data_IF_814212780552
#
_entry.id   IF_814212780552
#
_cell.length_a   1.000
_cell.length_b   1.000
_cell.length_c   1.000
_cell.angle_alpha   90.00
_cell.angle_beta   90.00
_cell.angle_gamma   90.00
#
_symmetry.space_group_name_H-M   'P 1'
#
loop_
_entity.id
_entity.type
_entity.pdbx_description
1 polymer ?
#
# COMPACT_ATOMS: atom_id res chain seq x y z
N UNK A 1 -4.26 -36.88 -4.66
CA UNK A 1 -5.41 -36.00 -4.83
C UNK A 1 -4.35 -34.68 -4.19
N UNK A 2 -4.52 -33.92 -5.32
CA UNK A 2 -4.09 -32.63 -5.11
C UNK A 2 -4.95 -31.99 -3.84
N UNK A 3 -4.34 -31.67 -2.70
CA UNK A 3 -5.01 -30.85 -1.84
C UNK A 3 -5.11 -29.43 -2.48
N UNK A 4 -6.53 -29.24 -2.57
CA UNK A 4 -6.60 -27.86 -3.07
C UNK A 4 -6.59 -26.91 -1.68
N UNK A 5 -5.46 -25.97 -1.65
CA UNK A 5 -5.02 -25.03 -0.68
C UNK A 5 -5.98 -23.87 -0.89
N UNK A 6 -7.21 -24.20 0.07
CA UNK A 6 -8.22 -22.80 -0.07
C UNK A 6 -7.61 -21.42 1.00
N UNK A 7 -7.49 -20.85 0.03
CA UNK A 7 -6.93 -19.65 0.68
C UNK A 7 -8.46 -18.81 0.84
N UNK A 8 -8.73 -18.82 2.17
CA UNK A 8 -9.61 -17.64 2.71
C UNK A 8 -9.24 -16.56 2.44
N UNK A 9 -10.52 -15.38 2.03
CA UNK A 9 -10.49 -14.19 1.65
C UNK A 9 -9.88 -13.40 3.00
N UNK A 10 -9.93 -13.60 4.27
CA UNK A 10 -9.05 -13.02 5.45
C UNK A 10 -7.76 -13.57 5.09
N UNK A 11 -7.08 -14.57 4.95
CA UNK A 11 -6.12 -14.38 4.46
C UNK A 11 -5.19 -13.90 3.37
N UNK A 12 -6.19 -13.55 2.44
CA UNK A 12 -5.74 -12.66 1.02
C UNK A 12 -5.72 -11.16 1.85
N UNK A 13 -6.83 -11.13 2.80
CA UNK A 13 -6.70 -9.81 3.26
C UNK A 13 -5.70 -9.55 4.33
N UNK A 14 -5.75 -10.36 4.93
CA UNK A 14 -4.23 -10.04 5.89
C UNK A 14 -2.84 -10.40 5.18
N UNK A 15 -2.99 -11.05 4.44
CA UNK A 15 -1.73 -10.43 2.99
C UNK A 15 -1.42 -9.24 3.03
N UNK A 16 -2.25 -8.83 1.93
CA UNK A 16 -2.63 -7.17 1.52
C UNK A 16 -2.43 -6.06 2.69
N UNK A 17 -2.68 -6.71 4.06
CA UNK A 17 -2.61 -5.65 4.91
C UNK A 17 -1.05 -5.52 5.29
N UNK A 18 -0.81 -6.74 5.41
CA UNK A 18 0.79 -7.15 5.86
C UNK A 18 1.96 -6.27 4.78
N UNK A 19 1.47 -6.42 3.52
CA UNK A 19 2.42 -5.89 2.39
C UNK A 19 2.16 -4.44 2.21
N UNK A 20 1.06 -3.37 2.35
CA UNK A 20 1.05 -2.54 2.86
C UNK A 20 1.67 -2.00 3.67
N UNK A 21 1.94 -2.48 5.01
CA UNK A 21 2.82 -1.85 5.97
C UNK A 21 4.23 -2.12 5.79
N UNK A 22 4.56 -3.40 4.93
CA UNK A 22 5.63 -3.49 4.63
C UNK A 22 6.40 -2.36 3.36
N UNK A 23 5.67 -2.04 2.52
CA UNK A 23 6.17 -0.78 1.99
C UNK A 23 5.62 0.44 2.31
N UNK A 24 5.11 0.78 3.48
CA UNK A 24 5.20 1.80 4.03
C UNK A 24 6.76 1.94 4.76
N UNK A 25 7.12 1.15 5.89
CA UNK A 25 7.99 0.76 6.45
C UNK A 25 9.58 0.98 5.63
N UNK A 26 9.48 0.93 4.32
CA UNK A 26 10.80 0.70 3.66
C UNK A 26 10.56 2.31 2.46
N UNK A 27 9.53 2.91 2.86
CA UNK A 27 9.73 4.23 2.28
C UNK A 27 9.88 4.82 3.43
N UNK A 28 9.28 4.71 4.80
CA UNK A 28 9.85 5.52 5.75
C UNK A 28 11.70 5.13 6.16
N UNK A 29 12.22 4.24 6.00
CA UNK A 29 13.60 3.70 6.05
C UNK A 29 14.55 4.65 4.69
N UNK A 30 13.78 4.54 3.64
CA UNK A 30 15.01 4.87 2.94
C UNK A 30 14.75 6.86 2.68
N UNK A 31 13.64 7.64 3.69
CA UNK A 31 13.63 9.00 4.00
C UNK A 31 14.55 9.20 4.75
N UNK A 32 15.10 8.11 5.78
CA UNK A 32 15.75 8.18 7.12
C UNK A 32 17.04 7.95 6.41
N UNK A 33 17.34 7.32 5.74
CA UNK A 33 19.05 6.96 4.82
C UNK A 33 18.76 9.10 3.97
N UNK A 34 17.94 9.68 3.59
CA UNK A 34 17.69 10.42 3.26
C UNK A 34 18.20 11.89 3.89
N UNK A 35 18.33 11.45 5.40
CA UNK A 35 18.74 12.78 6.19
C UNK A 35 17.63 13.00 7.24
N UNK A 36 16.18 12.91 6.31
CA UNK A 36 14.79 13.05 6.97
C UNK A 36 14.88 12.49 8.73
N UNK A 37 14.17 13.57 9.54
CA UNK A 37 13.64 12.98 10.71
C UNK A 37 13.12 11.56 10.97
N UNK A 38 13.16 10.67 11.98
CA UNK A 38 12.00 9.66 11.87
C UNK A 38 10.47 9.74 11.94
N UNK A 39 10.48 10.64 12.46
CA UNK A 39 8.94 11.42 13.08
C UNK A 39 8.32 12.23 12.05
N UNK A 40 9.28 12.96 11.02
CA UNK A 40 9.16 13.60 10.07
C UNK A 40 8.41 12.25 8.68
N UNK A 41 9.92 11.50 8.37
CA UNK A 41 9.74 10.30 7.55
C UNK A 41 7.87 9.46 7.76
N UNK A 42 7.88 9.18 8.96
CA UNK A 42 6.46 8.61 9.07
C UNK A 42 5.49 9.30 9.12
N UNK A 43 5.11 10.91 9.65
CA UNK A 43 4.02 11.68 8.84
C UNK A 43 4.00 11.88 7.47
N UNK A 44 4.91 11.52 6.62
CA UNK A 44 4.96 11.78 5.43
C UNK A 44 4.50 10.95 4.95
N UNK A 45 4.66 9.43 4.92
CA UNK A 45 4.56 8.36 4.51
C UNK A 45 2.82 8.23 4.96
N UNK A 46 2.86 8.14 6.02
CA UNK A 46 1.30 8.41 6.49
C UNK A 46 -0.04 9.05 5.71
N UNK A 47 0.61 10.40 5.74
CA UNK A 47 -0.15 11.01 5.03
C UNK A 47 -0.56 10.84 3.60
N UNK A 48 0.51 10.43 2.95
CA UNK A 48 0.41 9.98 1.44
C UNK A 48 -0.67 8.43 0.85
N UNK A 49 -0.42 7.58 2.49
CA UNK A 49 -1.01 6.68 2.41
C UNK A 49 -2.88 7.01 3.18
N UNK A 50 -2.96 7.83 3.57
CA UNK A 50 -4.02 8.13 3.95
C UNK A 50 -4.86 9.08 2.50
N UNK A 51 -4.42 9.94 2.04
CA UNK A 51 -4.69 10.70 0.75
C UNK A 51 -4.77 9.28 -0.33
N UNK A 52 -3.88 8.36 -0.09
CA UNK A 52 -4.56 7.50 -1.88
C UNK A 52 -5.56 6.24 -1.58
N UNK A 53 -6.54 7.15 -0.10
CA UNK A 53 -7.89 6.71 0.32
C UNK A 53 -8.86 7.31 -0.39
N UNK A 54 -8.45 8.59 -0.04
CA UNK A 54 -9.63 9.91 -0.69
C UNK A 54 -9.02 10.97 -1.88
N UNK A 55 -7.97 10.08 -2.42
CA UNK A 55 -7.92 11.18 -3.43
C UNK A 55 -8.06 10.74 -4.85
N UNK A 56 -8.99 9.16 -4.56
CA UNK A 56 -9.80 8.83 -5.76
C UNK A 56 -10.60 9.82 -6.39
N UNK A 57 -11.44 10.75 -5.92
CA UNK A 57 -12.78 11.09 -5.80
C UNK A 57 -12.33 12.78 -6.61
N UNK A 58 -11.63 13.02 -6.66
CA UNK A 58 -11.21 14.63 -7.15
C UNK A 58 -9.41 14.54 -7.72
N UNK A 59 -9.57 14.37 -8.70
CA UNK A 59 -8.73 14.99 -9.68
C UNK A 59 -8.51 13.78 -11.37
N UNK A 60 -8.72 14.16 -11.93
CA UNK A 60 -9.67 13.29 -13.54
C UNK A 60 -8.33 12.82 -14.01
N UNK A 61 -8.33 11.91 -14.61
CA UNK A 61 -7.28 10.90 -15.53
C UNK A 61 -6.66 9.75 -15.28
N UNK A 62 -7.72 9.07 -15.74
CA UNK A 62 -7.48 7.43 -16.11
C UNK A 62 -6.51 6.97 -16.15
N UNK A 63 -5.88 5.99 -15.39
CA UNK A 63 -4.77 4.98 -15.39
C UNK A 63 -5.80 3.90 -14.16
N UNK A 64 -6.56 3.16 -14.15
CA UNK A 64 -6.58 2.06 -13.55
C UNK A 64 -5.75 0.67 -14.15
N UNK A 65 -4.93 0.82 -12.34
CA UNK A 65 -4.18 -0.39 -12.31
C UNK A 65 -3.99 -1.44 -12.70
N UNK A 66 -5.46 -1.73 -13.13
CA UNK A 66 -5.54 -3.01 -13.81
C UNK A 66 -5.65 -3.37 -15.06
N UNK A 67 -5.00 -4.37 -16.06
CA UNK A 67 -5.17 -4.50 -17.12
C UNK A 67 -6.46 -4.83 -17.42
N UNK A 68 -7.47 -3.94 -18.48
CA UNK A 68 -8.47 -4.22 -19.12
C UNK A 68 -8.72 -5.80 -18.52
N UNK A 69 -9.58 -6.42 -17.60
CA UNK A 69 -10.08 -7.50 -17.84
C UNK A 69 -11.43 -7.64 -18.24
N UNK A 70 -11.47 -7.11 -19.64
CA UNK A 70 -12.65 -7.76 -20.53
C UNK A 70 -13.19 -8.89 -21.00
#
# INVERSE_FOLDING_TARGET
MAKRNTISIDDVLTAVETARDKVMADEVKQLIKLGLPKNVALKMVAERYRQRGEGEEEGGGEQSPWPDMG
#
